data_IF_150821683895
#
_entry.id   IF_150821683895
#
_cell.length_a   1.000
_cell.length_b   1.000
_cell.length_c   1.000
_cell.angle_alpha   90.00
_cell.angle_beta   90.00
_cell.angle_gamma   90.00
#
_symmetry.space_group_name_H-M   'P 1'
#
loop_
_entity.id
_entity.type
_entity.pdbx_description
1 polymer ?
#
# COMPACT_ATOMS: atom_id res chain seq x y z
N UNK A 1 -16.32 -18.08 -17.91
CA UNK A 1 -16.82 -17.03 -17.36
C UNK A 1 -15.26 -16.50 -17.59
N UNK A 2 -15.17 -15.12 -18.31
CA UNK A 2 -14.27 -13.85 -18.48
C UNK A 2 -13.90 -13.76 -16.69
N UNK A 3 -12.18 -13.70 -16.81
CA UNK A 3 -11.23 -13.82 -15.36
C UNK A 3 -11.80 -12.31 -15.23
N UNK A 4 -11.55 -11.94 -13.71
CA UNK A 4 -12.12 -10.85 -13.03
C UNK A 4 -10.41 -10.59 -12.15
N UNK A 5 -10.15 -9.19 -12.52
CA UNK A 5 -8.54 -8.61 -11.99
C UNK A 5 -9.35 -8.30 -10.19
N UNK A 6 -8.06 -8.51 -9.66
CA UNK A 6 -8.14 -8.67 -8.39
C UNK A 6 -8.63 -6.98 -7.54
N UNK A 7 -8.55 -6.22 -8.44
CA UNK A 7 -8.77 -4.83 -7.56
C UNK A 7 -7.72 -4.75 -6.35
N UNK A 8 -6.59 -4.69 -6.89
CA UNK A 8 -5.23 -4.31 -6.10
C UNK A 8 -5.16 -2.46 -6.33
N UNK A 9 -5.26 -2.63 -7.94
CA UNK A 9 -4.67 -1.40 -8.53
C UNK A 9 -2.87 -1.55 -8.47
N UNK A 10 -2.40 -2.40 -8.12
CA UNK A 10 -0.94 -2.65 -7.94
C UNK A 10 0.08 -1.79 -9.28
N UNK A 11 -0.61 -1.44 -10.11
CA UNK A 11 0.25 -1.13 -11.46
C UNK A 11 1.32 -1.81 -11.97
N UNK A 12 1.70 -3.39 -11.37
CA UNK A 12 2.95 -4.49 -12.40
C UNK A 12 2.72 -4.60 -13.43
N UNK A 13 1.19 -4.90 -13.92
CA UNK A 13 1.08 -5.05 -15.61
C UNK A 13 1.34 -3.81 -16.68
N UNK A 14 1.20 -2.42 -16.00
CA UNK A 14 1.54 -1.20 -16.13
C UNK A 14 0.55 -0.07 -16.10
N UNK A 15 -0.60 -1.01 -15.63
CA UNK A 15 -1.99 -0.13 -15.47
C UNK A 15 -2.13 0.51 -14.12
N UNK A 16 -2.80 1.47 -14.40
CA UNK A 16 -2.87 2.17 -13.52
C UNK A 16 -3.72 1.79 -12.41
N UNK A 17 -5.22 1.36 -13.06
CA UNK A 17 -6.11 0.32 -11.86
C UNK A 17 -6.40 -1.07 -13.18
N UNK A 18 -6.68 -1.95 -12.24
CA UNK A 18 -7.20 -3.12 -12.58
C UNK A 18 -8.35 -3.43 -13.66
N UNK A 19 -9.57 -2.03 -14.01
CA UNK A 19 -10.08 -1.94 -14.44
C UNK A 19 -9.77 -1.23 -15.76
N UNK A 20 -8.35 -0.55 -15.88
CA UNK A 20 -7.88 0.27 -17.18
C UNK A 20 -7.08 -0.88 -17.52
N UNK A 21 -6.40 -1.69 -16.90
CA UNK A 21 -6.08 -3.39 -17.09
C UNK A 21 -7.11 -3.98 -17.87
N UNK A 22 -8.24 -4.46 -17.67
CA UNK A 22 -9.12 -5.12 -18.44
C UNK A 22 -9.78 -4.27 -20.08
N UNK A 23 -9.46 -2.62 -19.78
CA UNK A 23 -9.87 -1.74 -20.97
C UNK A 23 -8.91 -2.56 -21.91
N UNK A 24 -7.42 -2.64 -21.49
CA UNK A 24 -6.45 -2.69 -22.60
C UNK A 24 -6.57 -4.24 -23.10
N UNK A 25 -6.46 -4.99 -22.31
CA UNK A 25 -6.63 -5.97 -22.67
C UNK A 25 -8.02 -6.19 -23.86
N UNK A 26 -8.91 -5.80 -23.71
CA UNK A 26 -10.57 -5.50 -24.57
C UNK A 26 -10.18 -5.24 -25.70
N UNK A 27 -9.10 -4.21 -25.61
CA UNK A 27 -8.75 -3.40 -26.85
C UNK A 27 -7.15 -4.09 -27.46
N UNK A 28 -6.92 -5.36 -26.92
CA UNK A 28 -5.99 -6.03 -27.69
C UNK A 28 -4.45 -5.72 -27.11
N UNK A 29 -4.44 -4.62 -26.81
CA UNK A 29 -3.03 -3.91 -26.46
C UNK A 29 -2.24 -4.86 -25.20
N UNK A 30 -2.92 -5.31 -24.55
CA UNK A 30 -2.39 -6.64 -23.63
C UNK A 30 -3.49 -8.18 -23.20
N UNK A 31 -1.99 -8.87 -22.87
CA UNK A 31 -2.75 -10.15 -22.38
C UNK A 31 -2.93 -10.13 -21.02
N UNK A 32 -4.32 -11.18 -20.81
CA UNK A 32 -3.98 -11.07 -19.25
C UNK A 32 -3.21 -11.72 -18.64
N UNK A 33 -2.07 -12.81 -19.24
CA UNK A 33 -0.94 -13.27 -18.62
C UNK A 33 0.05 -12.03 -18.23
N UNK A 34 -0.13 -10.70 -18.45
CA UNK A 34 0.16 -9.64 -18.11
C UNK A 34 0.33 -9.18 -16.64
N UNK A 35 -0.84 -9.54 -16.32
CA UNK A 35 -1.30 -9.16 -14.73
C UNK A 35 -0.54 -10.79 -13.81
N UNK A 36 0.33 -9.92 -13.06
CA UNK A 36 0.95 -10.99 -11.81
C UNK A 36 0.08 -12.15 -11.38
N UNK A 37 -0.93 -11.69 -10.92
CA UNK A 37 -1.99 -12.16 -10.45
C UNK A 37 -3.30 -13.06 -11.51
N UNK A 38 -2.99 -13.11 -12.50
CA UNK A 38 -3.33 -13.83 -13.66
C UNK A 38 -2.53 -15.35 -13.59
N UNK A 39 -3.55 -16.32 -13.43
CA UNK A 39 -3.34 -17.92 -13.29
C UNK A 39 -4.06 -18.69 -14.39
N UNK A 40 -3.25 -19.45 -15.48
CA UNK A 40 -4.47 -20.49 -16.16
C UNK A 40 -4.49 -21.85 -15.84
N UNK A 41 -4.38 -21.90 -14.62
CA UNK A 41 -4.62 -23.44 -14.09
C UNK A 41 -5.70 -22.99 -13.09
N UNK A 42 -6.66 -24.27 -13.55
CA UNK A 42 -8.08 -23.96 -12.76
C UNK A 42 -8.08 -24.09 -11.19
N UNK A 43 -8.14 -23.55 -10.36
CA UNK A 43 -8.55 -23.45 -9.11
C UNK A 43 -8.99 -22.16 -9.20
N UNK A 44 -10.00 -21.33 -9.03
CA UNK A 44 -10.77 -20.23 -8.90
C UNK A 44 -10.98 -20.28 -7.29
N UNK A 45 -9.69 -19.87 -6.83
CA UNK A 45 -9.35 -18.83 -5.52
C UNK A 45 -9.77 -17.68 -6.02
N UNK A 46 -11.01 -17.09 -6.15
CA UNK A 46 -11.43 -15.47 -6.00
C UNK A 46 -10.46 -14.89 -5.67
N UNK A 47 -9.24 -14.24 -5.84
CA UNK A 47 -8.65 -13.12 -5.77
C UNK A 47 -9.68 -11.88 -6.17
N UNK A 48 -10.81 -12.18 -5.77
CA UNK A 48 -11.52 -10.28 -6.05
C UNK A 48 -10.47 -9.89 -4.48
N UNK A 49 -10.41 -8.37 -4.40
CA UNK A 49 -9.75 -7.93 -3.62
C UNK A 49 -10.73 -8.30 -2.06
N UNK A 50 -11.44 -9.01 -2.60
CA UNK A 50 -12.84 -9.56 -0.94
C UNK A 50 -11.90 -9.73 0.20
N UNK A 51 -11.24 -8.80 0.39
CA UNK A 51 -10.98 -8.91 2.24
C UNK A 51 -11.93 -9.54 2.92
N UNK A 52 -11.63 -11.26 3.10
CA UNK A 52 -12.29 -11.86 3.52
C UNK A 52 -12.38 -12.37 5.17
N UNK A 53 -11.47 -11.04 5.74
CA UNK A 53 -11.49 -11.07 7.23
C UNK A 53 -9.89 -11.50 7.74
N UNK A 54 -9.16 -12.01 6.92
CA UNK A 54 -8.33 -12.80 6.97
C UNK A 54 -7.43 -12.76 6.08
N UNK A 55 -5.99 -12.80 6.37
CA UNK A 55 -4.68 -12.66 5.45
C UNK A 55 -4.28 -13.90 4.92
N UNK A 56 -2.95 -13.61 3.91
CA UNK A 56 -2.60 -14.69 3.22
C UNK A 56 -2.38 -16.18 4.29
N UNK A 57 -2.18 -15.67 5.60
CA UNK A 57 -1.92 -16.87 6.29
C UNK A 57 -2.65 -17.33 7.28
N UNK A 58 -4.02 -16.55 6.65
CA UNK A 58 -5.58 -17.15 8.12
C UNK A 58 -5.47 -16.38 8.96
N UNK A 59 -4.98 -15.26 9.24
CA UNK A 59 -4.87 -14.24 10.45
C UNK A 59 -5.75 -13.73 10.57
N UNK A 60 -7.08 -13.39 11.33
CA UNK A 60 -7.63 -12.49 11.53
C UNK A 60 -7.60 -11.01 11.41
N UNK A 61 -7.78 -9.99 11.23
CA UNK A 61 -7.91 -8.79 11.19
C UNK A 61 -8.89 -7.79 11.46
N UNK A 62 -8.66 -6.42 12.12
CA UNK A 62 -10.07 -5.92 12.71
C UNK A 62 -10.61 -4.90 11.65
N UNK A 63 -10.03 -3.99 10.83
CA UNK A 63 -10.04 -3.16 9.78
C UNK A 63 -9.32 -3.13 8.53
N UNK A 64 -9.39 -2.75 7.85
CA UNK A 64 -8.84 -2.37 6.47
C UNK A 64 -8.50 -0.79 6.33
N UNK A 65 -7.10 -0.52 5.89
CA UNK A 65 -6.96 0.88 5.67
C UNK A 65 -6.64 1.22 4.14
N UNK A 66 -7.72 2.35 4.25
CA UNK A 66 -7.86 2.66 2.94
C UNK A 66 -7.69 4.09 2.50
N UNK A 67 -7.37 4.44 0.99
CA UNK A 67 -7.01 5.50 0.94
C UNK A 67 -7.99 6.34 1.55
N UNK A 68 -7.36 8.01 1.84
CA UNK A 68 -7.87 8.99 2.17
C UNK A 68 -8.60 9.65 0.91
N UNK A 69 -9.63 10.42 0.78
CA UNK A 69 -10.23 11.27 -0.45
C UNK A 69 -9.39 11.76 -0.79
N UNK A 70 -9.36 11.47 -2.27
CA UNK A 70 -8.29 12.06 -3.39
C UNK A 70 -6.95 11.66 -3.85
N UNK A 71 -6.78 10.51 -2.82
CA UNK A 71 -5.14 9.99 -2.88
C UNK A 71 -5.76 8.24 -2.77
N UNK A 72 -4.42 8.07 -3.80
CA UNK A 72 -4.30 6.47 -4.19
C UNK A 72 -4.45 5.40 -3.47
N UNK A 73 -3.81 5.61 -2.08
CA UNK A 73 -3.40 4.75 -1.52
C UNK A 73 -3.94 5.28 -0.09
N UNK A 74 -3.63 4.62 0.90
CA UNK A 74 -3.67 5.01 2.59
C UNK A 74 -1.91 5.31 2.64
N UNK A 75 -1.62 6.71 3.15
CA UNK A 75 -0.48 6.81 3.58
C UNK A 75 0.36 6.14 4.16
N UNK A 76 1.57 6.01 3.90
CA UNK A 76 2.48 5.53 4.65
C UNK A 76 4.01 6.22 4.83
N UNK A 77 4.28 6.19 6.78
CA UNK A 77 4.94 6.98 6.99
C UNK A 77 6.58 6.16 7.17
N UNK A 78 7.61 6.71 6.54
CA UNK A 78 8.84 5.88 6.41
C UNK A 78 9.69 6.44 6.77
N UNK A 79 10.78 5.72 7.70
CA UNK A 79 12.10 5.95 8.12
C UNK A 79 13.43 5.57 7.09
N UNK A 80 13.61 6.13 6.60
CA UNK A 80 15.21 5.44 5.53
C UNK A 80 16.28 5.30 6.67
N UNK A 81 16.79 4.24 6.83
CA UNK A 81 17.84 3.28 7.08
C UNK A 81 18.85 4.72 7.38
N UNK A 82 18.81 5.22 6.76
CA UNK A 82 19.99 6.49 6.69
C UNK A 82 18.69 7.90 6.52
N UNK A 83 18.79 8.34 7.66
CA UNK A 83 17.83 9.56 7.60
C UNK A 83 18.49 10.59 6.94
N UNK A 84 19.82 10.74 6.94
CA UNK A 84 20.24 12.19 6.41
C UNK A 84 20.54 11.88 4.80
N UNK A 85 20.12 11.14 4.11
CA UNK A 85 19.68 10.93 2.84
C UNK A 85 18.24 11.67 2.39
N UNK A 86 17.45 12.13 3.15
CA UNK A 86 16.34 12.97 3.13
C UNK A 86 16.69 14.39 3.01
N UNK A 87 18.38 14.89 3.47
CA UNK A 87 18.33 16.20 3.33
C UNK A 87 19.60 15.76 2.26
N UNK A 88 20.49 14.93 2.19
CA UNK A 88 21.42 15.46 0.87
C UNK A 88 20.99 14.90 -0.29
N UNK A 89 20.03 14.41 -0.04
CA UNK A 89 19.70 13.98 -1.76
C UNK A 89 18.46 15.23 -2.49
N UNK A 90 17.80 15.53 -0.72
CA UNK A 90 17.08 17.22 -1.43
C UNK A 90 15.50 16.18 -1.75
N UNK A 91 15.62 15.62 -0.55
CA UNK A 91 13.56 14.61 -1.02
C UNK A 91 12.80 15.26 -0.63
N UNK A 92 12.09 15.83 -1.77
CA UNK A 92 10.89 17.31 -1.89
C UNK A 92 9.40 16.16 -1.97
N UNK A 93 8.24 16.57 -1.24
CA UNK A 93 7.11 16.31 -2.46
C UNK A 93 7.23 16.25 -3.48
N UNK A 94 6.56 15.46 -4.40
CA UNK A 94 6.45 14.88 -5.90
C UNK A 94 7.63 13.58 -6.43
N UNK A 95 8.75 13.92 -5.14
CA UNK A 95 9.17 12.81 -6.03
C UNK A 95 9.05 11.25 -5.38
N UNK A 96 9.78 10.44 -6.47
CA UNK A 96 9.58 9.32 -6.04
C UNK A 96 11.11 8.15 -5.45
N UNK A 97 10.27 7.43 -4.43
CA UNK A 97 11.44 6.90 -3.86
C UNK A 97 10.96 5.32 -3.86
N UNK A 98 12.06 4.48 -3.88
CA UNK A 98 11.81 2.90 -4.08
C UNK A 98 12.71 2.91 -2.86
N UNK A 99 12.83 1.56 -2.69
CA UNK A 99 12.83 0.31 -1.77
C UNK A 99 12.21 -0.22 -1.04
N UNK A 100 12.81 -0.99 0.01
CA UNK A 100 11.84 -2.29 0.47
C UNK A 100 11.60 -1.92 2.41
N UNK A 101 10.14 -2.36 2.94
CA UNK A 101 10.42 -2.11 4.15
C UNK A 101 10.60 -3.38 5.04
N UNK A 102 12.19 -3.56 5.39
CA UNK A 102 12.92 -4.58 5.75
C UNK A 102 12.58 -4.67 7.26
N UNK A 103 11.84 -3.85 8.28
CA UNK A 103 11.09 -4.35 9.10
C UNK A 103 9.77 -5.17 9.24
N UNK A 104 9.61 -5.30 8.42
CA UNK A 104 8.00 -5.96 7.75
C UNK A 104 8.35 -7.19 6.47
N UNK A 105 9.57 -7.53 6.49
CA UNK A 105 9.70 -8.37 5.86
C UNK A 105 9.21 -8.64 4.38
N UNK A 106 8.90 -7.75 4.07
CA UNK A 106 7.66 -6.98 2.86
C UNK A 106 8.85 -7.76 1.07
N UNK A 107 9.14 -9.11 0.60
CA UNK A 107 9.45 -9.27 -0.35
C UNK A 107 9.74 -8.03 -1.64
N UNK A 108 8.67 -7.35 -1.72
CA UNK A 108 8.24 -6.57 -3.04
C UNK A 108 9.05 -5.62 -2.71
N UNK A 109 9.72 -4.67 -4.09
CA UNK A 109 10.16 -3.20 -4.10
C UNK A 109 8.72 -2.40 -3.61
N UNK A 110 8.70 -1.25 -2.88
CA UNK A 110 7.98 -0.06 -3.20
C UNK A 110 8.17 0.58 -3.54
N UNK A 111 7.01 1.36 -4.45
CA UNK A 111 7.37 2.64 -5.29
C UNK A 111 6.66 3.55 -4.09
N UNK A 112 6.55 4.37 -3.85
CA UNK A 112 6.11 5.74 -2.95
C UNK A 112 6.57 6.90 -3.85
N UNK A 113 5.88 7.71 -3.63
CA UNK A 113 5.37 9.13 -4.31
C UNK A 113 5.66 9.86 -2.47
N UNK A 114 6.70 10.88 -2.40
CA UNK A 114 6.51 11.80 -1.31
C UNK A 114 5.68 12.59 -1.61
N UNK A 115 4.78 12.65 -0.21
CA UNK A 115 3.96 13.90 -0.16
C UNK A 115 4.21 14.94 1.02
N UNK A 116 4.84 14.50 1.66
CA UNK A 116 5.79 14.89 2.78
C UNK A 116 7.00 14.94 3.17
N UNK A 117 8.39 15.42 3.00
CA UNK A 117 9.36 15.11 3.77
C UNK A 117 9.79 16.52 4.97
N UNK A 118 10.43 15.54 5.76
CA UNK A 118 10.61 16.06 7.04
C UNK A 118 12.41 15.92 7.18
N UNK A 119 13.54 17.08 6.60
CA UNK A 119 14.78 17.13 7.09
C UNK A 119 15.28 16.99 7.89
N UNK A 120 14.88 17.52 9.34
CA UNK A 120 15.22 17.35 10.58
C UNK A 120 15.49 15.76 11.36
N UNK A 121 14.38 15.30 10.92
CA UNK A 121 13.91 13.78 11.28
C UNK A 121 14.58 12.51 10.16
N UNK A 122 14.32 12.95 9.18
CA UNK A 122 14.45 12.57 7.94
C UNK A 122 13.19 11.31 7.95
N UNK A 123 11.78 11.28 8.07
CA UNK A 123 10.52 11.04 8.13
C UNK A 123 10.10 11.65 7.06
N UNK A 124 9.57 10.60 5.75
CA UNK A 124 8.79 10.55 4.54
C UNK A 124 6.97 10.47 5.06
N UNK A 125 6.21 10.94 4.68
CA UNK A 125 5.02 10.36 4.20
C UNK A 125 4.84 10.41 2.57
N UNK A 126 4.56 8.80 2.06
CA UNK A 126 4.06 9.16 0.76
C UNK A 126 3.09 8.19 0.50
N UNK A 127 2.45 8.03 -0.82
CA UNK A 127 1.96 7.24 -1.16
C UNK A 127 2.33 5.68 -1.92
N UNK A 128 1.61 4.55 -1.67
CA UNK A 128 1.78 3.55 -2.40
C UNK A 128 1.44 3.87 -4.13
N UNK A 129 2.24 3.80 -5.16
CA UNK A 129 2.23 4.45 -6.43
C UNK A 129 2.63 2.86 -7.68
N UNK A 130 2.39 1.79 -7.06
CA UNK A 130 2.82 0.89 -8.00
C UNK A 130 4.15 1.01 -9.10
N UNK A 131 4.77 0.19 -9.73
CA UNK A 131 5.92 -0.16 -10.10
C UNK A 131 5.79 0.56 -11.63
N UNK A 132 4.67 1.03 -12.12
CA UNK A 132 4.87 1.71 -13.42
C UNK A 132 5.14 3.27 -12.88
N UNK A 133 4.90 3.69 -11.77
CA UNK A 133 5.72 5.09 -11.26
C UNK A 133 7.25 5.42 -11.43
N UNK A 134 7.81 4.30 -11.14
CA UNK A 134 9.17 3.94 -11.82
C UNK A 134 9.93 3.70 -12.70
N UNK A 135 9.23 3.41 -13.61
CA UNK A 135 9.28 2.65 -15.26
C UNK A 135 9.92 4.09 -16.00
N UNK A 136 10.84 4.07 -16.41
CA UNK A 136 11.25 5.10 -17.45
C UNK A 136 11.28 6.39 -17.05
N UNK A 137 11.32 6.47 -15.93
CA UNK A 137 11.45 7.87 -15.10
C UNK A 137 12.67 8.20 -13.58
N UNK A 138 12.67 9.19 -13.47
CA UNK A 138 14.05 9.62 -12.32
C UNK A 138 13.33 8.97 -10.86
N UNK A 139 14.05 8.05 -10.03
CA UNK A 139 13.45 8.15 -8.65
C UNK A 139 14.83 8.18 -8.22
N UNK A 140 14.48 7.69 -6.40
CA UNK A 140 15.79 7.87 -5.81
C UNK A 140 15.43 6.28 -4.21
N UNK A 141 16.89 5.58 -5.26
CA UNK A 141 16.37 4.61 -4.19
C UNK A 141 17.45 4.46 -2.93
N UNK A 142 15.98 4.35 -1.69
CA UNK A 142 16.89 4.80 -0.16
C UNK A 142 16.93 3.05 0.04
N UNK A 143 16.84 2.03 -0.59
CA UNK A 143 17.57 0.24 -0.43
C UNK A 143 16.21 0.30 0.37
N UNK A 144 16.58 0.41 2.18
CA UNK A 144 15.56 0.17 2.99
C UNK A 144 15.31 0.96 4.11
N UNK A 145 13.94 0.84 4.70
CA UNK A 145 13.19 1.24 5.61
C UNK A 145 12.69 0.63 6.23
N UNK A 146 12.16 1.44 7.34
CA UNK A 146 11.77 1.27 8.70
C UNK A 146 9.86 1.68 8.13
N UNK A 147 8.65 1.04 8.38
CA UNK A 147 7.52 1.68 8.27
C UNK A 147 7.26 1.92 9.81
N UNK A 148 7.34 3.12 9.72
CA UNK A 148 6.86 4.01 11.07
C UNK A 148 5.42 4.25 11.47
N UNK A 149 4.51 4.26 9.99
CA UNK A 149 3.32 4.29 10.21
C UNK A 149 2.07 4.17 8.90
N UNK A 150 1.12 4.22 9.52
CA UNK A 150 -0.03 4.56 8.40
C UNK A 150 -1.36 5.59 8.47
N UNK A 151 -1.64 6.15 7.58
CA UNK A 151 -2.63 7.48 7.87
C UNK A 151 -3.92 6.91 6.26
N UNK A 152 -5.15 6.67 7.05
CA UNK A 152 -6.11 6.60 5.73
C UNK A 152 -7.23 5.96 6.61
N UNK A 153 -8.46 6.34 5.66
CA UNK A 153 -9.75 5.86 5.99
C UNK A 153 -9.91 4.18 6.48
N UNK A 154 -10.58 3.91 7.86
CA UNK A 154 -10.96 2.64 8.10
C UNK A 154 -12.07 2.12 7.34
N UNK A 155 -11.99 0.78 6.82
CA UNK A 155 -13.04 0.37 6.79
C UNK A 155 -13.40 -1.12 8.02
N UNK A 156 -14.18 -1.14 8.71
CA UNK A 156 -14.15 -2.12 9.79
C UNK A 156 -14.49 -3.24 9.06
N UNK A 157 -14.12 -4.16 9.99
CA UNK A 157 -14.17 -5.80 8.90
C UNK A 157 -14.41 -6.64 10.21
N UNK A 158 -14.20 -6.22 11.65
CA UNK A 158 -14.27 -7.01 12.64
C UNK A 158 -14.45 -6.15 13.91
N UNK A 159 -13.77 -5.14 13.91
CA UNK A 159 -13.58 -4.17 15.33
C UNK A 159 -13.46 -3.15 14.86
N UNK A 160 -13.83 -1.92 15.51
CA UNK A 160 -13.53 -0.57 14.93
C UNK A 160 -12.75 -0.33 15.13
N UNK A 161 -11.62 0.74 14.71
CA UNK A 161 -10.17 1.51 15.52
C UNK A 161 -10.48 2.05 17.10
N UNK A 162 -9.65 1.90 17.65
CA UNK A 162 -9.90 2.15 19.17
C UNK A 162 -8.43 2.89 19.78
N UNK A 163 -8.55 4.32 20.24
CA UNK A 163 -7.18 5.09 20.18
C UNK A 163 -6.78 4.05 21.42
N UNK A 164 -5.52 4.23 21.46
CA UNK A 164 -3.99 3.47 22.39
C UNK A 164 -4.50 2.41 22.51
N UNK A 165 -5.22 1.34 21.69
CA UNK A 165 -5.29 0.03 21.35
C UNK A 165 -4.57 -0.48 20.17
N UNK A 166 -3.76 -1.57 20.33
CA UNK A 166 -2.66 -2.64 19.80
C UNK A 166 -4.20 -2.91 18.93
N UNK A 167 -4.23 -2.90 17.66
CA UNK A 167 -4.73 -3.69 16.63
C UNK A 167 -4.17 -4.04 15.29
N UNK A 168 -4.69 -5.30 14.61
CA UNK A 168 -4.23 -6.04 13.11
C UNK A 168 -5.24 -5.05 12.67
N UNK A 169 -4.22 -4.64 11.24
CA UNK A 169 -5.06 -3.96 10.27
C UNK A 169 -4.10 -4.72 9.20
N UNK A 170 -4.87 -4.57 7.85
CA UNK A 170 -4.17 -4.83 6.70
C UNK A 170 -4.39 -3.16 5.55
N UNK A 171 -3.35 -3.44 4.96
CA UNK A 171 -3.58 -1.77 4.01
C UNK A 171 -3.86 -1.89 2.88
N UNK A 172 -4.98 -1.46 2.07
CA UNK A 172 -5.84 -1.61 1.58
C UNK A 172 -4.99 -2.06 -0.09
N UNK A 173 -3.44 -1.20 -0.43
CA UNK A 173 -3.11 -1.45 -1.41
C UNK A 173 -1.59 -2.82 -0.91
N UNK A 174 -1.84 -3.65 -0.48
CA UNK A 174 -0.76 -4.59 0.14
C UNK A 174 -0.57 -5.94 -1.14
N UNK A 175 0.43 -5.74 -1.64
CA UNK A 175 0.83 -6.58 -2.27
C UNK A 175 0.65 -8.70 -1.72
N UNK A 176 1.17 -8.34 -1.15
CA UNK A 176 1.34 -9.51 -0.12
C UNK A 176 0.52 -10.23 0.72
N UNK A 177 -0.81 -9.52 0.88
CA UNK A 177 -1.80 -9.39 1.79
C UNK A 177 -1.53 -9.75 2.89
N UNK A 178 -0.43 -9.70 3.47
CA UNK A 178 -0.35 -9.53 5.06
C UNK A 178 -0.60 -8.51 6.00
N UNK A 179 -1.13 -9.34 6.94
CA UNK A 179 -1.96 -8.10 7.91
C UNK A 179 -0.56 -8.02 9.10
N UNK A 180 -1.06 -5.96 9.78
CA UNK A 180 0.34 -5.57 10.28
C UNK A 180 -0.45 -5.34 11.83
N UNK A 181 0.00 -5.15 12.79
CA UNK A 181 -0.40 -4.67 13.64
C UNK A 181 0.39 -3.23 14.47
N UNK A 182 -0.60 -2.69 14.78
CA UNK A 182 -0.12 -1.15 15.48
C UNK A 182 -0.76 -0.56 16.60
N UNK A 183 -0.35 0.44 17.25
CA UNK A 183 -1.26 1.05 18.13
C UNK A 183 -1.94 1.79 17.22
N UNK A 184 -3.30 2.43 17.85
CA UNK A 184 -4.25 3.37 17.12
C UNK A 184 -3.47 4.70 17.61
N UNK A 185 -3.19 5.66 17.09
CA UNK A 185 -2.89 6.83 17.59
C UNK A 185 -3.63 8.00 17.21
N UNK A 186 -4.62 8.13 16.51
CA UNK A 186 -5.82 9.02 16.11
C UNK A 186 -6.78 8.07 15.26
N UNK A 187 -8.15 8.34 16.01
CA UNK A 187 -9.61 8.06 15.49
C UNK A 187 -10.25 9.42 15.11
N UNK A 188 -10.48 10.22 14.00
CA UNK A 188 -11.35 11.31 13.78
C UNK A 188 -12.58 10.71 12.79
N UNK A 189 -13.48 11.19 13.37
CA UNK A 189 -14.87 10.91 12.18
C UNK A 189 -14.94 12.20 11.38
N UNK A 190 -14.57 11.38 10.11
CA UNK A 190 -14.94 12.25 8.64
C UNK A 190 -16.35 12.05 8.26
N UNK A 191 -17.04 12.62 7.27
CA UNK A 191 -17.84 12.14 6.29
C UNK A 191 -17.66 11.23 5.31
N UNK A 192 -16.21 10.95 4.85
CA UNK A 192 -15.76 9.90 4.34
C UNK A 192 -15.34 8.66 5.36
N UNK A 193 -15.75 8.36 6.33
CA UNK A 193 -15.12 7.44 7.04
C UNK A 193 -14.93 7.59 8.65
N UNK A 194 -14.01 6.88 9.71
CA UNK A 194 -13.10 6.58 10.39
C UNK A 194 -11.56 7.30 9.71
N UNK A 195 -11.74 8.10 10.21
CA UNK A 195 -9.46 8.89 9.80
C UNK A 195 -8.95 8.04 10.89
N UNK A 196 -8.23 7.37 10.52
CA UNK A 196 -6.97 6.59 11.71
C UNK A 196 -5.80 6.57 11.30
N UNK A 197 -5.10 6.94 12.61
CA UNK A 197 -3.34 6.71 12.27
C UNK A 197 -3.32 6.11 13.26
N UNK A 198 -2.46 5.29 12.33
CA UNK A 198 -1.68 3.91 13.26
C UNK A 198 -0.41 3.82 13.58
N UNK A 199 0.49 3.85 14.44
CA UNK A 199 1.98 3.52 14.96
C UNK A 199 2.69 2.28 15.10
N UNK A 200 3.83 2.58 15.71
CA UNK A 200 4.80 1.34 16.09
C UNK A 200 4.74 0.24 15.29
N UNK A 201 4.55 -0.19 14.19
CA UNK A 201 4.08 -1.26 13.19
C UNK A 201 4.93 -2.38 13.39
N UNK A 202 4.61 -3.88 13.29
CA UNK A 202 4.50 -4.94 13.63
C UNK A 202 4.10 -5.63 12.65
N UNK A 203 4.60 -7.06 12.53
CA UNK A 203 3.70 -8.27 11.55
C UNK A 203 2.87 -8.78 13.12
#
# INVERSE_FOLDING_TARGET
MAWQPPGKDCGACGAPTCEAFIALVREGEKDLLDCVFYSTDIAPSRLDARHTGRDILGTEYDFILEPLPGEVSARKIILPFRPDLVEKWEIVPGDIVVGRPAGAGCPVQHVLSVIRANPVTGLLTCLVVGPRASRGGEFKEIEAYHIVGFEGISRTVRREPTFGMRQRFLPGSCMMNLAHTGVVNMVLAQSSGLHVRVENIRL
#
